data_IF_819354950618
#
_entry.id   IF_819354950618
#
_cell.length_a   1.000
_cell.length_b   1.000
_cell.length_c   1.000
_cell.angle_alpha   90.00
_cell.angle_beta   90.00
_cell.angle_gamma   90.00
#
_symmetry.space_group_name_H-M   'P 1'
#
loop_
_entity.id
_entity.type
_entity.pdbx_description
1 polymer ?
#
# COMPACT_ATOMS: atom_id res chain seq x y z
N UNK A 1 31.33 -21.46 -11.63
CA UNK A 1 30.15 -22.10 -11.95
C UNK A 1 29.37 -21.52 -11.12
N UNK A 2 28.39 -20.53 -11.31
CA UNK A 2 27.52 -19.82 -11.00
C UNK A 2 26.72 -19.00 -11.40
N UNK A 3 25.69 -19.59 -11.82
CA UNK A 3 25.06 -19.27 -12.81
C UNK A 3 23.12 -19.53 -11.80
N UNK A 4 22.95 -18.03 -12.39
CA UNK A 4 20.90 -18.12 -12.22
C UNK A 4 20.69 -18.22 -10.18
N UNK A 5 20.69 -16.82 -9.89
CA UNK A 5 19.47 -16.51 -8.73
C UNK A 5 18.91 -15.65 -10.05
N UNK A 6 17.92 -16.53 -10.73
CA UNK A 6 16.82 -15.97 -11.84
C UNK A 6 16.35 -14.69 -10.63
N UNK A 7 16.06 -13.44 -11.29
CA UNK A 7 15.82 -12.22 -10.38
C UNK A 7 14.06 -12.91 -9.72
N UNK A 8 13.71 -13.34 -8.69
CA UNK A 8 11.95 -13.97 -8.17
C UNK A 8 11.14 -12.57 -8.77
N UNK A 9 11.16 -11.49 -8.90
CA UNK A 9 10.49 -10.75 -9.20
C UNK A 9 9.94 -10.47 -10.76
N UNK A 10 10.55 -11.63 -11.31
CA UNK A 10 9.83 -11.45 -13.02
C UNK A 10 8.79 -12.97 -13.05
N UNK A 11 9.05 -13.74 -12.20
CA UNK A 11 8.31 -15.45 -12.45
C UNK A 11 6.86 -15.86 -11.17
N UNK A 12 6.88 -14.31 -10.84
CA UNK A 12 5.17 -14.48 -9.97
C UNK A 12 4.26 -13.50 -11.15
N UNK A 13 4.23 -13.34 -12.25
CA UNK A 13 3.42 -12.97 -13.23
C UNK A 13 2.25 -13.86 -13.72
N UNK A 14 2.64 -15.30 -13.91
CA UNK A 14 2.17 -16.16 -14.01
C UNK A 14 1.67 -17.09 -13.48
N UNK A 15 1.79 -17.18 -11.76
CA UNK A 15 1.79 -18.25 -10.98
C UNK A 15 1.07 -17.66 -9.59
N UNK A 16 -0.14 -19.26 -9.47
CA UNK A 16 -1.15 -18.72 -8.03
C UNK A 16 -0.59 -20.41 -7.45
N UNK A 17 -0.79 -19.89 -6.50
CA UNK A 17 -0.89 -20.44 -5.58
C UNK A 17 -2.26 -20.49 -4.58
N UNK A 18 -3.15 -21.58 -4.64
CA UNK A 18 -4.38 -21.98 -3.87
C UNK A 18 -4.54 -22.40 -2.85
N UNK A 19 -5.70 -22.48 -1.87
CA UNK A 19 -6.18 -23.59 -1.01
C UNK A 19 -7.19 -23.75 -0.99
N UNK A 20 -8.01 -24.69 -0.71
CA UNK A 20 -9.40 -24.99 -0.81
C UNK A 20 -10.33 -24.67 0.72
N UNK A 21 -10.83 -23.44 0.76
CA UNK A 21 -11.31 -22.60 1.22
C UNK A 21 -12.58 -23.19 1.78
N UNK A 22 -13.33 -24.46 1.73
CA UNK A 22 -14.48 -24.59 1.99
C UNK A 22 -14.38 -25.15 3.61
N UNK A 23 -15.69 -24.67 4.56
CA UNK A 23 -15.23 -25.23 5.75
C UNK A 23 -14.56 -26.26 6.30
N UNK A 24 -15.23 -27.81 5.21
CA UNK A 24 -14.64 -28.99 5.41
C UNK A 24 -14.08 -29.04 4.10
N UNK A 25 -12.57 -29.05 3.86
CA UNK A 25 -12.08 -29.16 2.80
C UNK A 25 -12.03 -30.66 1.84
N UNK A 26 -12.64 -31.57 2.66
CA UNK A 26 -12.74 -33.36 2.62
C UNK A 26 -14.15 -33.24 2.10
N UNK A 27 -14.68 -32.39 2.21
CA UNK A 27 -16.47 -32.65 1.83
C UNK A 27 -16.44 -33.05 0.19
N UNK A 28 -17.20 -34.36 -0.16
CA UNK A 28 -17.39 -34.74 -1.46
C UNK A 28 -19.08 -33.57 -1.78
N UNK A 29 -19.76 -33.44 -0.90
CA UNK A 29 -21.16 -33.25 -1.43
C UNK A 29 -20.92 -31.70 -1.44
N UNK A 30 -19.81 -30.84 -1.16
CA UNK A 30 -19.81 -29.32 -1.31
C UNK A 30 -19.11 -29.12 -2.98
N UNK A 31 -19.46 -28.25 -3.53
CA UNK A 31 -18.60 -27.46 -4.80
C UNK A 31 -17.41 -27.30 -4.37
N UNK A 32 -16.42 -27.62 -4.78
CA UNK A 32 -15.09 -27.39 -4.56
C UNK A 32 -14.64 -25.70 -4.40
N UNK A 33 -13.89 -25.08 -3.04
CA UNK A 33 -14.09 -23.51 -3.65
C UNK A 33 -12.66 -23.36 -3.11
N UNK A 34 -11.62 -22.64 -3.97
CA UNK A 34 -10.60 -22.49 -3.84
C UNK A 34 -10.22 -20.86 -3.53
N UNK A 35 -9.43 -20.38 -2.50
CA UNK A 35 -8.98 -18.63 -2.26
C UNK A 35 -7.57 -19.00 -2.53
N UNK A 36 -7.26 -17.66 -2.82
CA UNK A 36 -5.81 -17.82 -3.56
C UNK A 36 -5.09 -16.91 -2.09
N UNK A 37 -3.61 -17.49 -2.42
CA UNK A 37 -2.78 -17.19 -0.84
C UNK A 37 -2.59 -15.61 -1.40
N UNK A 38 -1.73 -14.73 -0.91
CA UNK A 38 -1.48 -13.15 -0.50
C UNK A 38 -0.31 -13.28 -1.49
N UNK A 39 0.14 -11.97 -2.12
CA UNK A 39 1.33 -11.99 -3.04
C UNK A 39 2.62 -12.33 -2.20
N UNK A 40 2.89 -12.22 -0.86
CA UNK A 40 3.93 -12.41 -0.20
C UNK A 40 4.08 -13.85 0.42
N UNK A 41 2.65 -14.66 1.00
CA UNK A 41 2.95 -15.97 0.62
C UNK A 41 2.91 -16.65 -0.61
N UNK A 42 2.47 -16.04 -1.70
CA UNK A 42 2.80 -16.74 -2.99
C UNK A 42 4.79 -16.49 -3.23
N UNK A 43 5.38 -15.21 -3.18
CA UNK A 43 6.45 -15.13 -2.89
C UNK A 43 7.12 -15.86 -2.28
N UNK A 44 6.96 -16.25 -1.06
CA UNK A 44 7.48 -17.65 -0.48
C UNK A 44 7.32 -18.67 -0.95
N UNK A 45 6.37 -19.29 -1.05
CA UNK A 45 5.77 -20.72 -1.15
C UNK A 45 6.31 -20.93 -2.76
N UNK A 46 6.53 -20.14 -3.95
CA UNK A 46 7.08 -20.23 -4.92
C UNK A 46 8.62 -20.13 -5.09
N UNK A 47 9.39 -19.38 -4.37
CA UNK A 47 10.72 -19.01 -3.94
C UNK A 47 11.16 -20.39 -3.30
N UNK A 48 10.48 -21.28 -1.66
CA UNK A 48 10.66 -22.40 -1.77
C UNK A 48 10.44 -23.54 -2.62
N UNK A 49 9.48 -23.72 -3.70
CA UNK A 49 8.83 -24.62 -4.23
C UNK A 49 10.36 -24.79 -5.83
N UNK A 50 10.61 -23.68 -6.63
CA UNK A 50 11.70 -23.30 -7.02
C UNK A 50 13.30 -23.82 -6.48
N UNK A 51 13.04 -23.62 -5.27
CA UNK A 51 14.47 -24.03 -4.73
C UNK A 51 14.62 -25.46 -4.21
N UNK A 52 13.29 -26.28 -4.55
CA UNK A 52 13.28 -27.98 -4.50
C UNK A 52 13.42 -28.33 -2.65
N UNK A 53 13.24 -27.33 -1.96
CA UNK A 53 12.89 -27.36 -0.30
C UNK A 53 11.45 -28.49 -0.77
N UNK A 54 11.28 -29.09 0.46
CA UNK A 54 10.51 -30.51 0.62
C UNK A 54 9.19 -29.23 1.32
N UNK A 55 9.46 -28.18 1.85
CA UNK A 55 7.90 -27.23 2.47
C UNK A 55 8.18 -25.85 2.41
N UNK A 56 7.34 -24.89 2.35
CA UNK A 56 7.65 -23.44 2.78
C UNK A 56 6.71 -23.46 3.91
N UNK A 57 7.13 -22.46 5.14
CA UNK A 57 7.65 -22.08 6.20
C UNK A 57 6.79 -20.77 6.10
N UNK A 58 5.27 -20.55 6.90
CA UNK A 58 4.39 -19.66 6.88
C UNK A 58 4.36 -19.17 8.38
N UNK A 59 3.46 -18.29 8.85
CA UNK A 59 3.52 -17.40 9.97
C UNK A 59 2.86 -18.79 10.74
N UNK A 60 1.46 -18.75 9.87
CA UNK A 60 -0.04 -19.62 10.67
C UNK A 60 0.03 -21.14 10.25
N UNK A 61 0.69 -21.88 9.08
CA UNK A 61 0.83 -22.45 8.51
C UNK A 61 1.95 -23.08 7.40
N UNK A 62 2.30 -24.20 7.39
CA UNK A 62 3.24 -24.56 6.34
C UNK A 62 2.98 -24.98 5.22
N UNK A 63 3.41 -25.33 4.23
CA UNK A 63 2.89 -25.77 2.88
C UNK A 63 3.89 -27.21 2.98
N UNK A 64 3.30 -28.42 2.72
CA UNK A 64 4.23 -29.66 2.24
C UNK A 64 3.89 -29.97 0.66
N UNK A 65 4.81 -29.53 0.22
CA UNK A 65 4.92 -30.26 -1.58
C UNK A 65 4.63 -31.38 -1.63
N UNK A 66 5.26 -32.39 -1.02
CA UNK A 66 5.02 -34.01 -1.69
C UNK A 66 3.91 -34.09 -0.97
N UNK A 67 2.85 -33.69 -0.53
CA UNK A 67 1.52 -34.09 -0.12
C UNK A 67 0.86 -33.57 -0.81
N UNK A 68 1.00 -31.75 -1.47
CA UNK A 68 -0.21 -30.90 -1.36
C UNK A 68 -1.16 -30.54 -0.95
N UNK A 69 -0.24 -30.55 0.97
CA UNK A 69 -1.37 -29.81 1.95
C UNK A 69 -0.29 -28.60 2.33
N UNK A 70 -1.54 -27.34 3.20
CA UNK A 70 -1.26 -26.54 3.75
C UNK A 70 -1.64 -27.27 5.25
N UNK A 71 -0.52 -27.22 6.43
CA UNK A 71 -1.14 -27.92 7.37
C UNK A 71 -0.59 -26.84 8.38
N UNK A 72 -1.51 -26.62 9.45
CA UNK A 72 -1.47 -25.88 10.20
C UNK A 72 -0.28 -25.72 11.65
N UNK A 73 0.62 -24.52 11.75
CA UNK A 73 1.57 -24.58 13.00
C UNK A 73 0.83 -25.38 14.05
N UNK A 74 -0.29 -24.84 14.22
CA UNK A 74 -1.13 -24.99 15.50
C UNK A 74 -1.73 -26.32 16.11
N UNK A 75 -2.37 -26.36 14.82
CA UNK A 75 -2.94 -27.62 14.89
C UNK A 75 -3.20 -28.69 13.52
N UNK A 76 -2.15 -29.92 13.69
CA UNK A 76 -1.87 -30.94 12.60
C UNK A 76 -3.12 -31.25 12.07
N UNK A 77 -4.36 -31.37 12.77
CA UNK A 77 -5.35 -32.15 12.04
C UNK A 77 -5.88 -30.99 10.81
N UNK A 78 -6.05 -29.51 11.48
CA UNK A 78 -5.79 -28.97 10.33
C UNK A 78 -5.55 -28.97 8.97
N UNK A 79 -6.02 -29.33 8.06
CA UNK A 79 -5.36 -29.29 6.47
C UNK A 79 -5.88 -28.78 5.95
N UNK A 80 -5.56 -28.32 4.49
CA UNK A 80 -6.30 -27.86 3.20
C UNK A 80 -5.50 -28.90 2.19
N UNK A 81 -5.96 -29.14 0.94
CA UNK A 81 -5.47 -29.41 -0.16
C UNK A 81 -4.88 -28.06 -0.53
N UNK A 82 -3.98 -28.08 -1.48
CA UNK A 82 -3.39 -26.71 -1.73
C UNK A 82 -3.32 -27.12 -3.56
N UNK A 83 -3.32 -26.38 -4.70
CA UNK A 83 -2.81 -26.49 -5.96
C UNK A 83 -1.75 -24.78 -6.59
N UNK A 84 -1.08 -25.75 -7.28
CA UNK A 84 -0.34 -24.13 -7.97
C UNK A 84 -0.99 -24.38 -9.70
N UNK A 85 -1.29 -23.20 -10.40
CA UNK A 85 -1.42 -22.87 -11.25
C UNK A 85 -1.22 -21.84 -11.86
N UNK A 86 -0.86 -21.98 -13.24
CA UNK A 86 -0.71 -20.87 -14.19
C UNK A 86 -1.39 -20.15 -14.66
N UNK A 87 -1.36 -18.94 -14.51
CA UNK A 87 -2.69 -17.88 -14.70
C UNK A 87 -2.67 -18.04 -16.40
N UNK A 88 -4.13 -18.12 -16.82
CA UNK A 88 -4.37 -17.75 -18.08
C UNK A 88 -4.05 -16.21 -18.64
N UNK A 89 -3.88 -15.66 -19.59
CA UNK A 89 -3.91 -13.99 -20.04
C UNK A 89 -5.40 -13.29 -19.51
N UNK A 90 -6.21 -14.10 -19.43
CA UNK A 90 -8.05 -13.39 -18.91
C UNK A 90 -8.17 -13.49 -17.69
N UNK A 91 -6.87 -14.17 -16.92
CA UNK A 91 -7.80 -14.23 -15.76
C UNK A 91 -7.46 -12.81 -14.57
N UNK A 92 -8.48 -12.53 -14.30
CA UNK A 92 -8.30 -11.30 -13.80
C UNK A 92 -7.88 -11.34 -12.07
N UNK A 93 -6.47 -11.46 -11.98
CA UNK A 93 -5.89 -11.55 -10.74
C UNK A 93 -6.23 -9.85 -10.39
N UNK A 94 -7.08 -9.33 -9.30
CA UNK A 94 -7.35 -8.22 -8.40
C UNK A 94 -7.15 -8.39 -7.25
N UNK A 95 -6.66 -7.56 -6.85
CA UNK A 95 -6.22 -7.54 -5.14
C UNK A 95 -7.65 -7.50 -4.46
N UNK A 96 -7.62 -8.08 -3.38
CA UNK A 96 -9.02 -8.13 -2.67
C UNK A 96 -9.31 -6.94 -1.96
N UNK A 97 -7.95 -6.06 -1.18
CA UNK A 97 -8.71 -5.41 -0.09
C UNK A 97 -7.70 -3.99 -0.42
N UNK A 98 -6.81 -3.22 -1.77
CA UNK A 98 -5.88 -1.60 -1.31
C UNK A 98 -6.77 -0.57 -1.44
N UNK A 99 -8.56 -0.52 -2.14
CA UNK A 99 -9.03 0.66 -1.99
C UNK A 99 -9.92 0.78 -0.80
N UNK A 100 -9.89 -0.05 0.25
CA UNK A 100 -10.33 0.26 1.77
C UNK A 100 -10.08 1.02 1.98
N UNK A 101 -11.13 2.17 3.06
CA UNK A 101 -10.45 2.71 4.40
C UNK A 101 -10.53 1.97 5.53
N UNK A 102 -9.44 1.23 5.95
CA UNK A 102 -9.18 1.10 7.33
C UNK A 102 -8.09 1.31 7.80
N UNK A 103 -8.33 1.81 9.34
CA UNK A 103 -9.33 2.27 9.55
C UNK A 103 -9.19 3.75 9.35
N UNK A 104 -10.34 4.42 9.71
CA UNK A 104 -10.19 6.31 9.34
C UNK A 104 -10.62 6.24 10.95
N UNK A 105 -10.41 6.95 11.75
CA UNK A 105 -10.65 7.32 12.96
C UNK A 105 -11.79 7.57 13.25
N UNK A 106 -12.84 7.29 14.21
CA UNK A 106 -14.43 7.35 14.08
C UNK A 106 -14.32 8.56 14.05
N UNK A 107 -15.07 9.37 13.11
CA UNK A 107 -15.40 11.13 13.31
C UNK A 107 -14.44 12.05 12.75
N UNK A 108 -13.09 11.36 12.27
CA UNK A 108 -12.07 12.38 11.21
C UNK A 108 -11.54 11.74 10.28
N UNK A 109 -11.78 11.65 9.03
CA UNK A 109 -11.08 10.82 8.11
C UNK A 109 -9.79 11.75 7.65
N UNK A 110 -9.71 12.85 7.74
CA UNK A 110 -8.94 13.74 7.66
C UNK A 110 -8.52 15.21 8.29
N UNK A 111 -6.81 15.27 8.94
CA UNK A 111 -6.91 16.35 9.47
C UNK A 111 -6.78 17.56 8.86
N UNK A 112 -6.27 19.18 9.39
CA UNK A 112 -5.92 19.97 8.74
C UNK A 112 -4.87 19.98 7.11
N UNK A 113 -5.13 21.55 6.68
CA UNK A 113 -4.60 21.68 5.66
C UNK A 113 -2.69 21.26 5.99
N UNK A 114 -1.77 20.12 5.64
CA UNK A 114 -0.61 19.95 5.61
C UNK A 114 0.25 20.61 4.57
N UNK A 115 1.86 21.13 5.00
CA UNK A 115 2.05 22.03 3.78
C UNK A 115 2.82 20.88 2.76
N UNK A 116 3.85 20.88 1.95
CA UNK A 116 4.68 20.28 1.39
C UNK A 116 5.01 18.82 1.15
N UNK A 117 5.09 19.01 2.57
CA UNK A 117 5.80 17.38 3.29
C UNK A 117 4.50 17.06 4.14
N UNK A 118 4.33 15.48 4.44
CA UNK A 118 3.08 15.16 5.37
C UNK A 118 4.21 15.19 7.04
N UNK A 119 3.68 15.40 8.03
CA UNK A 119 4.69 15.45 9.16
C UNK A 119 4.80 14.43 9.35
N UNK A 120 4.40 13.12 8.93
CA UNK A 120 5.33 11.73 9.40
C UNK A 120 6.63 11.96 8.79
N UNK A 121 6.82 11.88 7.60
CA UNK A 121 7.92 12.70 6.43
C UNK A 121 8.91 13.86 7.55
N UNK A 122 8.05 14.61 8.12
CA UNK A 122 9.44 15.69 8.69
C UNK A 122 9.93 15.04 10.20
N UNK A 123 9.00 14.17 10.87
CA UNK A 123 8.85 13.42 12.10
C UNK A 123 10.49 12.64 11.89
N UNK A 124 10.08 11.89 10.96
CA UNK A 124 11.25 11.10 10.39
C UNK A 124 12.53 11.27 10.06
N UNK A 125 12.78 12.20 9.43
CA UNK A 125 13.77 13.22 8.83
C UNK A 125 14.28 13.42 10.37
N UNK A 126 13.45 14.25 11.48
CA UNK A 126 14.12 14.54 12.39
C UNK A 126 14.53 13.06 13.49
N UNK A 127 13.62 12.35 13.55
CA UNK A 127 14.37 11.36 14.36
C UNK A 127 15.96 10.65 14.05
N UNK A 128 15.78 10.28 12.61
CA UNK A 128 17.10 10.16 11.75
C UNK A 128 18.36 11.12 11.65
N UNK A 129 18.11 12.24 12.13
CA UNK A 129 19.01 13.55 12.82
C UNK A 129 19.16 14.20 11.16
N UNK A 130 18.57 14.02 10.09
CA UNK A 130 18.26 14.59 9.08
C UNK A 130 18.59 15.86 8.70
N UNK A 131 19.07 16.87 7.72
CA UNK A 131 18.73 18.32 7.16
C UNK A 131 17.64 17.99 6.20
N UNK A 132 17.36 19.30 5.77
CA UNK A 132 16.13 19.04 4.90
C UNK A 132 16.72 18.43 3.25
N UNK A 133 17.60 19.12 3.35
CA UNK A 133 18.61 18.70 1.74
C UNK A 133 19.33 17.31 1.90
N UNK A 134 19.43 16.84 2.94
CA UNK A 134 19.81 15.63 3.41
C UNK A 134 18.75 14.30 2.85
N UNK A 135 18.13 14.35 1.91
CA UNK A 135 17.71 13.32 1.13
C UNK A 135 18.29 12.22 0.41
N UNK A 136 18.06 10.83 0.97
CA UNK A 136 18.85 9.71 -0.20
C UNK A 136 19.12 9.74 -1.15
N UNK A 137 18.71 10.17 -2.23
CA UNK A 137 18.36 11.00 -3.68
C UNK A 137 19.15 11.60 -4.06
N UNK A 138 19.98 12.70 -2.83
CA UNK A 138 20.68 13.63 -3.43
C UNK A 138 22.17 13.23 -2.63
N UNK A 139 21.51 12.12 -1.64
CA UNK A 139 22.88 11.62 -0.65
C UNK A 139 23.04 9.98 -0.28
N UNK A 140 23.53 9.30 -1.73
CA UNK A 140 24.01 8.27 -1.73
C UNK A 140 24.28 7.34 -0.49
N UNK A 141 25.36 8.60 0.32
CA UNK A 141 25.60 7.73 1.03
C UNK A 141 24.44 7.18 2.70
N UNK A 142 23.75 7.75 2.63
CA UNK A 142 22.58 7.29 3.27
C UNK A 142 21.31 5.72 2.94
N UNK A 143 22.13 5.91 2.03
CA UNK A 143 21.19 4.47 1.53
C UNK A 143 21.23 3.20 2.04
N UNK A 144 22.45 2.96 2.23
CA UNK A 144 22.68 1.90 2.68
C UNK A 144 22.30 1.52 4.29
N UNK A 145 22.24 2.48 5.18
CA UNK A 145 21.36 2.66 6.46
C UNK A 145 20.13 3.10 6.64
N UNK A 146 19.59 3.56 6.02
CA UNK A 146 18.25 3.98 5.78
C UNK A 146 17.81 2.63 5.65
N UNK A 147 17.64 1.43 4.64
CA UNK A 147 17.89 0.32 3.87
C UNK A 147 17.89 -0.68 5.05
N UNK A 148 19.01 -0.49 5.61
CA UNK A 148 19.00 -1.32 7.12
C UNK A 148 17.61 -1.26 8.13
N UNK A 149 18.04 0.17 8.12
CA UNK A 149 16.88 0.86 8.97
C UNK A 149 15.02 0.22 8.72
N UNK A 150 15.28 0.19 7.68
CA UNK A 150 13.55 0.10 7.12
C UNK A 150 13.52 -1.48 6.92
N UNK A 151 14.34 -2.58 6.72
CA UNK A 151 14.41 -4.11 6.74
C UNK A 151 14.08 -4.18 8.83
N UNK A 152 15.13 -3.50 9.41
CA UNK A 152 14.80 -3.89 10.63
C UNK A 152 13.71 -3.61 11.24
N UNK A 153 12.69 -2.42 11.21
CA UNK A 153 11.95 -1.54 11.14
C UNK A 153 10.38 -2.70 10.49
N UNK A 154 10.45 -2.84 9.54
CA UNK A 154 9.29 -3.60 9.40
C UNK A 154 9.38 -5.57 9.72
N UNK A 155 10.51 -5.74 10.11
CA UNK A 155 10.20 -6.69 11.50
C UNK A 155 10.15 -6.55 12.37
N UNK A 156 10.51 -5.39 12.68
CA UNK A 156 9.62 -5.00 14.43
C UNK A 156 7.97 -4.84 14.81
N UNK A 157 7.88 -4.07 13.48
CA UNK A 157 6.50 -4.28 13.06
C UNK A 157 5.33 -5.65 13.05
N UNK A 158 5.76 -6.29 12.48
CA UNK A 158 5.56 -7.62 11.59
C UNK A 158 5.19 -8.42 13.23
N UNK A 159 6.58 -8.48 14.62
CA UNK A 159 6.32 -9.34 15.39
C UNK A 159 5.03 -9.35 16.16
N UNK A 160 4.39 -7.90 16.56
CA UNK A 160 3.55 -7.56 17.11
C UNK A 160 1.99 -8.26 16.18
N UNK A 161 2.08 -8.06 15.34
CA UNK A 161 0.78 -8.97 14.69
C UNK A 161 0.91 -10.24 13.96
N UNK A 162 2.42 -10.76 14.25
CA UNK A 162 2.57 -12.64 14.54
C UNK A 162 3.00 -12.63 12.69
N UNK A 163 3.35 -11.78 12.26
CA UNK A 163 3.58 -12.07 10.71
C UNK A 163 4.96 -12.02 10.07
N UNK A 164 5.68 -12.69 11.31
CA UNK A 164 7.21 -12.57 11.13
C UNK A 164 7.80 -13.03 9.95
N UNK A 165 7.41 -14.12 9.10
CA UNK A 165 7.72 -14.89 7.94
C UNK A 165 7.60 -14.40 7.09
N UNK A 166 6.47 -13.61 6.87
CA UNK A 166 6.28 -12.28 6.06
C UNK A 166 7.28 -11.05 5.51
N UNK A 167 7.00 -10.47 7.29
CA UNK A 167 8.76 -9.70 7.13
C UNK A 167 9.87 -9.97 7.27
N UNK A 168 10.43 -10.87 7.25
CA UNK A 168 11.80 -11.45 7.20
C UNK A 168 11.86 -11.43 5.44
N UNK A 169 10.86 -11.71 4.97
CA UNK A 169 11.05 -12.10 3.90
C UNK A 169 10.86 -10.71 2.77
N UNK A 170 10.33 -9.77 3.17
CA UNK A 170 10.20 -8.41 2.50
C UNK A 170 11.52 -7.84 3.06
N UNK A 171 11.85 -7.85 4.26
CA UNK A 171 13.57 -7.08 4.43
C UNK A 171 14.01 -8.11 3.59
N UNK A 172 14.21 -9.10 3.58
CA UNK A 172 15.46 -9.86 2.65
C UNK A 172 15.68 -9.10 1.17
N UNK A 173 14.55 -9.10 0.84
CA UNK A 173 14.34 -8.52 -0.24
C UNK A 173 14.62 -6.60 -0.57
N UNK A 174 14.40 -6.16 0.30
CA UNK A 174 14.63 -5.12 0.22
C UNK A 174 16.25 -4.21 0.79
N UNK A 175 16.69 -5.55 1.90
CA UNK A 175 18.38 -5.63 1.90
C UNK A 175 19.31 -5.91 0.70
N UNK A 176 18.97 -6.88 -0.13
CA UNK A 176 19.12 -7.27 -1.74
C UNK A 176 19.83 -5.44 -2.45
N UNK A 177 18.92 -5.03 -2.22
CA UNK A 177 18.99 -3.32 -3.25
C UNK A 177 20.13 -2.21 -1.73
N UNK A 178 20.05 -3.00 -0.58
CA UNK A 178 21.13 -1.66 0.22
C UNK A 178 22.35 -1.24 -0.20
N UNK A 179 22.86 -1.81 -1.21
CA UNK A 179 24.23 -1.08 -1.65
C UNK A 179 23.90 -0.56 -3.52
N UNK A 180 22.44 -0.83 -3.25
CA UNK A 180 22.00 -0.36 -5.13
C UNK A 180 21.78 1.38 -5.09
N UNK A 181 21.79 1.93 -6.38
CA UNK A 181 21.13 3.38 -6.45
C UNK A 181 19.68 3.73 -6.03
N UNK A 182 19.61 4.54 -5.73
CA UNK A 182 18.20 5.30 -5.17
C UNK A 182 17.20 4.81 -5.91
N UNK A 183 17.08 4.66 -7.04
CA UNK A 183 16.45 4.79 -8.36
C UNK A 183 15.92 2.94 -8.09
N UNK A 184 16.83 2.05 -7.88
CA UNK A 184 16.59 0.42 -7.88
C UNK A 184 16.17 0.22 -6.51
N UNK A 185 16.30 0.91 -5.11
CA UNK A 185 16.31 0.95 -4.05
C UNK A 185 14.26 1.79 -3.82
N UNK A 186 14.29 2.60 -4.88
CA UNK A 186 12.78 3.40 -4.27
C UNK A 186 11.71 1.99 -5.12
N UNK A 187 12.09 1.71 -6.35
CA UNK A 187 11.40 0.50 -7.22
C UNK A 187 11.24 -0.42 -6.37
N UNK A 188 12.29 -0.98 -5.56
CA UNK A 188 12.05 -2.03 -4.52
C UNK A 188 10.99 -1.54 -3.69
N UNK A 189 10.84 -0.29 -2.51
CA UNK A 189 10.12 0.12 -1.51
C UNK A 189 8.54 0.24 -2.66
N UNK A 190 8.43 0.82 -3.69
CA UNK A 190 7.21 1.05 -4.17
C UNK A 190 6.45 -0.69 -5.38
N UNK A 191 7.36 -1.93 -5.21
CA UNK A 191 7.08 -3.02 -5.18
C UNK A 191 6.60 -4.00 -4.03
N UNK A 192 7.21 -3.42 -2.73
CA UNK A 192 6.70 -4.04 -1.67
C UNK A 192 5.62 -3.58 -1.07
N UNK A 193 5.28 -2.25 -1.41
CA UNK A 193 4.48 -1.55 -0.48
C UNK A 193 3.38 -1.84 -1.71
N UNK A 194 3.28 -2.48 -3.19
CA UNK A 194 1.97 -2.89 -3.87
C UNK A 194 1.55 -3.88 -3.18
N UNK A 195 2.51 -4.97 -2.89
CA UNK A 195 2.34 -6.53 -2.72
C UNK A 195 1.17 -6.47 -1.62
N UNK A 196 0.21 -7.34 -1.73
CA UNK A 196 -1.02 -7.96 -0.61
C UNK A 196 -0.36 -8.46 0.45
N UNK A 197 -0.15 -7.45 1.91
CA UNK A 197 0.45 -7.79 2.71
C UNK A 197 0.70 -6.68 3.96
N UNK A 198 0.73 -7.06 5.36
CA UNK A 198 0.53 -6.70 5.73
C UNK A 198 1.54 -5.16 6.11
N UNK A 199 2.19 -4.82 5.14
CA UNK A 199 3.33 -3.77 5.39
C UNK A 199 2.64 -2.34 4.87
N UNK A 200 2.32 -2.08 3.70
CA UNK A 200 0.96 -1.39 3.30
C UNK A 200 -0.42 -0.99 4.44
N UNK A 201 -0.93 -2.20 4.64
CA UNK A 201 -2.11 -2.10 5.99
C UNK A 201 -1.64 -1.22 6.99
N UNK A 202 -0.30 -1.55 7.53
CA UNK A 202 0.16 -1.00 8.74
C UNK A 202 0.99 0.14 8.45
N UNK A 203 1.26 0.57 7.39
CA UNK A 203 1.94 2.26 6.90
C UNK A 203 0.81 3.04 6.74
N UNK A 204 -0.45 2.98 6.41
CA UNK A 204 -1.30 4.04 5.92
C UNK A 204 -2.43 3.59 7.27
N UNK A 205 -2.55 2.84 7.59
CA UNK A 205 -3.64 2.86 9.65
C UNK A 205 -2.73 3.98 10.01
N UNK A 206 -0.77 3.68 10.53
CA UNK A 206 -0.33 4.41 11.34
C UNK A 206 -0.46 5.61 10.93
N UNK A 207 -0.16 6.29 9.67
CA UNK A 207 -0.35 7.47 8.80
C UNK A 207 -1.94 8.40 9.15
N UNK A 208 -2.87 7.54 8.69
CA UNK A 208 -4.05 8.29 9.50
C UNK A 208 -4.74 8.60 10.31
N UNK A 209 -3.77 8.33 11.68
CA UNK A 209 -3.45 8.82 13.04
C UNK A 209 -3.07 10.02 13.17
N UNK A 210 -2.49 10.70 11.51
CA UNK A 210 -1.94 12.28 11.89
C UNK A 210 -3.07 13.02 12.13
N UNK A 211 -2.38 13.94 12.90
CA UNK A 211 -3.61 15.09 13.32
C UNK A 211 -4.50 14.64 14.45
N UNK A 212 -4.96 13.66 14.51
CA UNK A 212 -5.23 13.19 16.02
C UNK A 212 -4.44 13.21 17.28
N UNK A 213 -4.98 13.87 18.16
CA UNK A 213 -4.67 14.43 19.65
C UNK A 213 -4.37 12.95 20.42
N UNK A 214 -5.53 11.93 20.21
CA UNK A 214 -5.79 10.87 20.89
C UNK A 214 -4.79 10.15 20.98
N UNK A 215 -4.40 9.97 19.39
CA UNK A 215 -3.59 8.82 18.98
C UNK A 215 -1.93 9.38 19.16
N UNK A 216 -1.53 10.22 19.11
CA UNK A 216 -0.26 11.37 18.60
C UNK A 216 0.97 9.84 19.28
N UNK A 217 0.77 9.39 20.51
CA UNK A 217 1.42 8.55 21.04
C UNK A 217 1.48 7.77 20.34
N UNK A 218 0.70 6.86 19.72
CA UNK A 218 0.47 5.44 18.62
C UNK A 218 1.51 5.91 17.45
N UNK A 219 0.76 6.81 16.43
CA UNK A 219 1.92 7.23 15.25
C UNK A 219 3.36 7.95 15.37
N UNK A 220 3.74 8.71 16.38
CA UNK A 220 4.42 9.05 16.67
C UNK A 220 5.76 7.87 17.42
N UNK A 221 5.03 6.74 17.81
CA UNK A 221 5.86 5.27 18.08
C UNK A 221 6.20 4.68 17.09
N UNK A 222 5.88 4.96 16.14
CA UNK A 222 6.12 4.07 14.65
C UNK A 222 7.34 4.88 14.06
N UNK A 223 7.59 6.20 13.76
CA UNK A 223 8.38 6.64 13.12
C UNK A 223 9.61 6.14 13.09
N UNK A 224 10.25 5.23 14.41
CA UNK A 224 11.53 5.22 14.05
C UNK A 224 11.64 3.49 13.88
N UNK A 225 10.46 2.60 13.29
CA UNK A 225 10.40 1.80 12.88
C UNK A 225 9.49 1.94 11.35
N UNK A 226 8.26 2.60 11.01
CA UNK A 226 7.88 2.40 10.04
C UNK A 226 8.94 3.42 8.57
N UNK A 227 8.93 4.43 10.08
CA UNK A 227 9.52 5.77 9.10
C UNK A 227 10.78 5.57 8.09
N UNK A 228 11.83 5.07 8.21
CA UNK A 228 13.24 4.49 6.98
C UNK A 228 12.57 4.17 5.84
N UNK A 229 11.33 3.34 6.04
CA UNK A 229 10.51 2.76 4.60
C UNK A 229 9.72 3.79 4.14
N UNK A 230 9.24 4.82 4.91
CA UNK A 230 7.95 5.54 4.41
C UNK A 230 9.22 6.60 3.48
N UNK A 231 10.30 6.91 4.17
CA UNK A 231 10.87 8.45 3.63
C UNK A 231 11.38 7.64 2.26
N UNK A 232 11.92 6.40 2.23
CA UNK A 232 12.77 5.47 0.89
C UNK A 232 11.43 5.71 0.01
N UNK A 233 10.57 5.40 -0.24
CA UNK A 233 9.44 5.82 -0.51
C UNK A 233 8.48 6.84 -1.40
N UNK A 234 9.08 7.58 -0.19
CA UNK A 234 8.44 9.11 -0.15
C UNK A 234 9.72 9.69 -1.01
N UNK A 235 10.90 9.43 -1.27
CA UNK A 235 11.89 10.03 -1.77
C UNK A 235 12.11 9.76 -3.38
N UNK A 236 11.14 9.80 -4.03
CA UNK A 236 10.89 9.53 -5.57
C UNK A 236 12.11 9.78 -6.26
N UNK A 237 13.20 9.30 -6.94
CA UNK A 237 13.93 9.71 -7.87
C UNK A 237 13.39 10.35 -9.53
N UNK A 238 12.32 9.44 -9.28
CA UNK A 238 11.40 9.85 -10.95
C UNK A 238 10.58 11.23 -10.47
N UNK A 239 10.19 11.53 -9.60
CA UNK A 239 9.27 12.21 -9.28
C UNK A 239 9.62 14.06 -9.73
N UNK A 240 10.85 14.50 -10.60
CA UNK A 240 11.44 15.63 -10.85
C UNK A 240 10.18 16.86 -11.51
N UNK A 241 9.00 16.48 -11.39
CA UNK A 241 7.88 17.26 -11.45
C UNK A 241 6.28 17.00 -11.41
N UNK A 242 5.75 17.77 -10.83
CA UNK A 242 4.35 17.44 -10.44
C UNK A 242 3.68 17.15 -11.64
N UNK A 243 2.71 16.27 -11.21
CA UNK A 243 2.09 16.25 -12.39
C UNK A 243 0.58 17.15 -12.20
N UNK A 244 0.15 17.63 -13.54
CA UNK A 244 -0.67 18.48 -13.66
C UNK A 244 -1.90 17.77 -14.73
N UNK A 245 -3.02 18.49 -14.29
CA UNK A 245 -4.58 18.22 -15.31
C UNK A 245 -4.59 16.57 -15.84
N UNK A 246 -4.51 15.56 -14.80
CA UNK A 246 -5.07 14.31 -14.86
C UNK A 246 -6.47 13.92 -13.91
N UNK A 247 -7.16 12.85 -14.61
CA UNK A 247 -8.34 11.98 -13.73
C UNK A 247 -7.54 11.16 -12.89
N UNK A 248 -7.84 10.98 -11.47
CA UNK A 248 -7.31 9.52 -10.91
C UNK A 248 -9.19 9.15 -10.29
N UNK A 249 -9.10 7.93 -10.08
CA UNK A 249 -9.86 6.86 -9.32
C UNK A 249 -9.69 6.42 -8.65
N UNK A 250 -10.43 5.69 -7.52
CA UNK A 250 -10.42 5.30 -5.84
C UNK A 250 -12.03 4.87 -5.66
N UNK A 251 -11.74 3.49 -5.86
CA UNK A 251 -13.29 2.70 -4.93
C UNK A 251 -12.70 2.61 -3.62
N UNK A 252 -13.86 2.90 -2.99
CA UNK A 252 -13.77 2.67 -1.42
C UNK A 252 -15.40 1.85 -1.18
N UNK A 253 -15.45 1.33 0.51
CA UNK A 253 -16.36 1.00 1.02
C UNK A 253 -16.57 2.57 2.85
N UNK A 254 -17.31 3.13 2.14
CA UNK A 254 -17.75 3.80 3.16
C UNK A 254 -18.56 3.81 4.38
N UNK A 255 -19.04 4.12 5.34
CA UNK A 255 -19.87 4.23 6.31
C UNK A 255 -20.80 5.13 6.03
N UNK A 256 -21.86 5.50 6.29
CA UNK A 256 -22.88 6.73 6.09
C UNK A 256 -22.24 7.93 6.82
N UNK A 257 -21.76 7.59 7.84
CA UNK A 257 -21.44 9.09 8.51
C UNK A 257 -20.00 9.44 7.69
N UNK A 258 -19.67 8.84 7.13
CA UNK A 258 -17.99 8.98 6.65
C UNK A 258 -18.74 9.74 5.27
N UNK A 259 -19.41 9.31 4.62
CA UNK A 259 -20.08 9.81 3.98
C UNK A 259 -20.68 11.75 3.70
N UNK A 260 -21.63 11.24 5.10
CA UNK A 260 -22.23 12.62 5.37
C UNK A 260 -20.91 13.23 5.42
N UNK A 261 -19.76 13.52 6.09
CA UNK A 261 -18.61 14.11 6.16
C UNK A 261 -18.20 14.42 4.74
N UNK A 262 -18.27 13.99 3.56
CA UNK A 262 -17.76 14.79 2.53
C UNK A 262 -18.89 15.28 2.21
N UNK A 263 -20.49 15.00 2.12
CA UNK A 263 -21.20 15.88 1.82
C UNK A 263 -21.56 17.26 2.40
N UNK A 264 -20.68 17.44 3.76
CA UNK A 264 -20.74 18.44 4.76
C UNK A 264 -19.94 19.41 3.72
N UNK A 265 -18.78 18.59 3.83
CA UNK A 265 -17.13 19.33 2.72
C UNK A 265 -17.65 20.11 1.54
N UNK A 266 -18.28 19.47 0.91
CA UNK A 266 -19.00 19.56 -0.32
C UNK A 266 -19.86 21.20 -0.14
N UNK A 267 -20.12 21.53 1.13
CA UNK A 267 -21.02 22.72 0.88
C UNK A 267 -19.82 24.03 1.45
N UNK A 268 -18.72 23.32 1.65
CA UNK A 268 -17.46 24.47 1.92
C UNK A 268 -16.99 24.72 0.82
N UNK A 269 -16.86 25.21 -0.10
CA UNK A 269 -15.89 25.51 -1.66
C UNK A 269 -15.10 25.61 -1.60
N UNK A 270 -14.13 26.14 0.18
CA UNK A 270 -12.85 26.70 -0.39
C UNK A 270 -12.31 25.96 1.37
N UNK A 271 -12.88 24.87 1.68
CA UNK A 271 -12.09 24.38 2.60
C UNK A 271 -11.37 23.08 2.24
N UNK A 272 -10.45 22.99 2.61
CA UNK A 272 -9.69 21.86 2.11
C UNK A 272 -8.97 20.97 2.96
N UNK A 273 -8.92 19.88 3.15
CA UNK A 273 -8.51 18.72 4.10
C UNK A 273 -7.03 17.95 3.21
N UNK A 274 -6.66 16.89 3.88
CA UNK A 274 -5.27 16.04 3.22
C UNK A 274 -4.81 15.01 3.68
N UNK A 275 -4.64 13.97 2.63
CA UNK A 275 -4.29 12.60 2.49
C UNK A 275 -3.24 12.46 3.43
N UNK A 276 -3.74 11.85 4.63
CA UNK A 276 -2.38 11.83 5.57
C UNK A 276 -1.35 10.51 5.35
N UNK A 277 -1.86 9.66 4.81
CA UNK A 277 -1.36 8.35 3.98
C UNK A 277 -1.35 8.45 2.99
N UNK A 278 -0.31 7.39 2.33
CA UNK A 278 0.01 6.94 0.77
C UNK A 278 -1.23 6.85 0.15
N UNK A 279 -1.97 6.81 -1.05
CA UNK A 279 -3.27 7.03 -1.56
C UNK A 279 -3.30 6.39 -2.71
N UNK A 280 -3.14 4.95 -2.58
CA UNK A 280 -3.74 3.84 -4.33
C UNK A 280 -4.88 4.43 -5.05
N UNK A 281 -4.63 5.08 -6.28
CA UNK A 281 -5.32 5.27 -6.89
C UNK A 281 -5.33 4.55 -8.44
N UNK A 282 -6.35 4.78 -9.56
CA UNK A 282 -6.32 4.08 -10.60
C UNK A 282 -6.59 4.71 -12.16
N UNK A 283 -5.66 5.04 -12.90
CA UNK A 283 -6.04 5.49 -14.07
C UNK A 283 -7.00 5.24 -14.85
N UNK A 284 -8.05 3.78 -14.50
CA UNK A 284 -8.77 3.01 -15.25
C UNK A 284 -9.91 2.76 -14.34
N UNK A 285 -10.67 4.28 -14.60
CA UNK A 285 -12.21 3.85 -14.31
C UNK A 285 -12.90 2.80 -13.83
N UNK A 286 -13.04 2.08 -14.93
CA UNK A 286 -13.97 0.68 -14.85
C UNK A 286 -13.32 -0.39 -13.77
N UNK A 287 -11.89 0.04 -13.70
CA UNK A 287 -11.10 -0.92 -12.63
C UNK A 287 -11.56 -0.34 -10.90
N UNK A 288 -11.31 0.47 -10.82
CA UNK A 288 -11.67 1.44 -9.75
C UNK A 288 -12.93 1.41 -9.31
N UNK A 289 -14.20 1.83 -10.34
CA UNK A 289 -15.60 0.80 -9.95
C UNK A 289 -15.65 -0.21 -9.24
N UNK A 290 -15.31 -1.55 -9.98
CA UNK A 290 -15.04 -2.62 -8.99
C UNK A 290 -14.97 -3.06 -7.65
N UNK A 291 -14.63 -1.51 -6.87
CA UNK A 291 -14.44 -1.83 -5.56
C UNK A 291 -15.32 -1.02 -4.70
N UNK A 292 -16.04 -1.39 -4.15
CA UNK A 292 -16.99 -0.87 -2.88
C UNK A 292 -18.19 -0.05 -2.95
N UNK A 293 -18.93 0.28 -2.17
CA UNK A 293 -20.10 1.50 -2.40
C UNK A 293 -19.64 2.82 -2.18
N UNK A 294 -18.24 3.54 -3.17
CA UNK A 294 -17.87 4.85 -3.24
C UNK A 294 -16.65 4.62 -4.00
N UNK A 295 -17.02 5.40 -5.14
CA UNK A 295 -15.98 5.70 -6.05
C UNK A 295 -15.76 7.81 -5.94
N UNK A 296 -14.31 7.56 -5.66
CA UNK A 296 -13.48 8.24 -5.89
C UNK A 296 -13.12 8.98 -7.13
N UNK A 297 -13.56 10.35 -7.57
CA UNK A 297 -12.89 10.95 -8.74
C UNK A 297 -12.23 12.50 -8.79
N UNK A 298 -11.02 11.88 -9.01
CA UNK A 298 -10.41 12.92 -8.29
C UNK A 298 -9.28 14.05 -9.84
N UNK A 299 -10.29 14.93 -9.75
CA UNK A 299 -8.90 15.96 -10.69
C UNK A 299 -7.89 16.70 -10.03
N UNK A 300 -6.60 15.82 -10.44
CA UNK A 300 -5.21 16.61 -10.60
C UNK A 300 -4.96 17.79 -10.97
N UNK A 301 -5.30 18.66 -10.21
CA UNK A 301 -4.15 20.25 -10.49
C UNK A 301 -3.03 20.03 -10.50
N UNK A 302 -2.55 19.61 -9.62
CA UNK A 302 -1.05 19.49 -8.91
C UNK A 302 -0.48 18.77 -7.64
N UNK A 303 -0.48 17.44 -7.83
CA UNK A 303 0.37 17.06 -6.99
C UNK A 303 1.50 16.08 -7.60
N UNK A 304 2.28 15.75 -6.36
CA UNK A 304 3.20 14.39 -6.26
C UNK A 304 2.34 12.87 -6.24
N UNK A 305 2.79 12.46 -7.33
CA UNK A 305 2.08 11.27 -7.68
C UNK A 305 3.40 10.11 -8.38
N UNK A 306 3.44 8.88 -8.10
CA UNK A 306 4.37 8.05 -8.77
C UNK A 306 3.38 7.03 -9.42
N UNK A 307 3.69 6.72 -10.41
CA UNK A 307 3.14 5.78 -11.63
C UNK A 307 3.56 4.45 -11.06
N UNK A 308 3.08 3.43 -10.27
CA UNK A 308 3.47 2.11 -10.29
C UNK A 308 2.56 0.88 -11.02
N UNK A 309 2.19 0.99 -11.81
CA UNK A 309 1.59 0.17 -13.10
C UNK A 309 2.43 -0.74 -13.32
N UNK A 310 3.93 -0.35 -13.49
CA UNK A 310 4.59 -1.42 -14.19
C UNK A 310 5.74 -2.12 -12.94
N UNK A 311 5.41 -1.69 -11.34
CA UNK A 311 6.17 -1.96 -10.42
C UNK A 311 5.46 -3.28 -9.74
N UNK A 312 3.58 -3.09 -9.89
CA UNK A 312 2.66 -3.83 -9.40
C UNK A 312 2.53 -5.29 -9.94
N UNK A 313 2.09 -5.72 -9.21
CA UNK A 313 2.16 -7.22 -9.59
C UNK A 313 0.22 -7.23 -10.36
N UNK A 314 -0.42 -5.91 -9.77
CA UNK A 314 -1.91 -5.36 -10.25
C UNK A 314 -0.85 -4.89 -11.51
N UNK A 315 -0.32 -4.79 -12.73
CA UNK A 315 -0.59 -3.46 -13.89
C UNK A 315 -1.61 -3.23 -14.42
N UNK A 316 -3.14 -4.40 -14.31
CA UNK A 316 -3.82 -4.00 -14.79
C UNK A 316 -4.57 -2.95 -14.29
N UNK A 317 -4.66 -2.75 -13.11
CA UNK A 317 -5.31 -1.64 -12.15
C UNK A 317 -4.36 0.07 -12.54
N UNK A 318 -3.82 -0.08 -13.30
CA UNK A 318 -2.83 1.42 -13.73
C UNK A 318 -2.05 2.05 -12.58
N UNK A 319 -2.11 1.49 -11.40
CA UNK A 319 -1.91 1.89 -10.59
C UNK A 319 -1.05 3.29 -10.40
N UNK A 320 -1.69 4.49 -9.89
CA UNK A 320 -0.65 5.66 -9.06
C UNK A 320 -0.98 5.63 -7.80
N UNK A 321 0.07 5.85 -7.13
CA UNK A 321 0.21 6.09 -5.92
C UNK A 321 0.52 8.09 -5.03
N UNK A 322 -0.75 8.31 -5.04
CA UNK A 322 -0.74 9.67 -4.18
C UNK A 322 0.13 10.14 -3.11
N UNK A 323 1.48 10.73 -2.74
CA UNK A 323 2.01 11.19 -1.84
C UNK A 323 1.38 11.50 -0.57
N UNK A 324 1.82 11.15 0.56
CA UNK A 324 1.17 11.64 1.55
C UNK A 324 1.33 13.06 1.76
N UNK A 325 0.16 14.01 2.22
CA UNK A 325 0.41 15.37 2.37
C UNK A 325 -0.23 15.91 1.07
N UNK A 326 -0.64 15.69 0.33
CA UNK A 326 -1.63 16.14 -0.91
C UNK A 326 -2.53 16.45 -0.38
N UNK A 327 -3.39 17.88 -0.79
CA UNK A 327 -4.33 18.63 0.28
C UNK A 327 -5.65 18.58 -1.60
N UNK A 328 -6.83 17.72 -0.90
CA UNK A 328 -8.00 18.02 -1.73
C UNK A 328 -9.26 18.86 -1.53
N UNK A 329 -10.16 19.19 -1.87
CA UNK A 329 -11.18 20.09 -1.41
C UNK A 329 -12.46 18.93 -2.59
N UNK A 330 -13.82 18.95 -1.93
CA UNK A 330 -14.96 17.98 -2.22
C UNK A 330 -15.37 18.79 -3.52
N UNK A 331 -15.90 18.99 -4.56
CA UNK A 331 -16.44 19.37 -5.19
C UNK A 331 -18.33 18.78 -5.37
N UNK A 332 -18.36 18.10 -5.54
CA UNK A 332 -19.87 17.18 -4.70
C UNK A 332 -20.11 15.89 -4.65
N UNK A 333 -21.02 15.49 -3.88
CA UNK A 333 -21.44 14.49 -3.84
C UNK A 333 -22.55 13.90 -4.38
N UNK A 334 -22.61 12.80 -5.22
CA UNK A 334 -23.90 11.99 -5.79
C UNK A 334 -24.09 10.72 -5.49
N UNK A 335 -25.41 9.92 -5.69
CA UNK A 335 -25.30 9.14 -5.44
C UNK A 335 -25.89 8.21 -7.20
N UNK A 336 -25.22 7.33 -7.25
CA UNK A 336 -25.42 6.90 -8.86
C UNK A 336 -26.40 5.33 -8.33
N UNK A 337 -27.79 5.45 -8.59
CA UNK A 337 -28.82 4.41 -8.93
C UNK A 337 -28.45 3.16 -9.26
N UNK A 338 -28.28 3.75 -10.74
CA UNK A 338 -27.71 2.69 -11.48
C UNK A 338 -26.76 1.34 -11.19
N UNK A 339 -25.89 1.92 -10.52
CA UNK A 339 -24.22 1.61 -9.68
C UNK A 339 -24.55 0.46 -8.36
N UNK A 340 -25.72 1.74 -7.72
CA UNK A 340 -25.87 1.76 -6.39
C UNK A 340 -24.32 2.47 -5.56
N UNK A 341 -24.00 3.33 -6.01
CA UNK A 341 -22.86 3.74 -5.52
C UNK A 341 -22.48 5.08 -5.17
N UNK A 342 -22.20 5.93 -4.21
CA UNK A 342 -21.95 6.95 -4.05
C UNK A 342 -20.41 7.99 -4.84
N UNK A 343 -20.20 8.82 -5.82
CA UNK A 343 -19.51 9.25 -6.84
C UNK A 343 -19.18 10.35 -5.83
N UNK A 344 -18.06 10.47 -5.56
CA UNK A 344 -17.41 11.80 -4.16
C UNK A 344 -16.29 12.41 -5.55
N UNK A 345 -16.26 13.38 -5.96
CA UNK A 345 -15.77 14.33 -6.95
C UNK A 345 -14.62 15.44 -6.07
N UNK A 346 -13.72 15.46 -6.22
CA UNK A 346 -12.61 15.88 -5.35
C UNK A 346 -11.96 16.42 -6.41
N UNK A 347 -11.19 17.60 -6.08
CA UNK A 347 -9.85 18.58 -6.59
C UNK A 347 -8.71 18.45 -5.41
N UNK A 348 -7.71 17.79 -6.50
CA UNK A 348 -6.59 17.61 -5.61
C UNK A 348 -5.08 18.49 -6.50
N UNK A 349 -4.88 19.13 -5.04
CA UNK A 349 -3.55 20.22 -5.11
C UNK A 349 -2.63 20.26 -3.76
N UNK A 350 -1.42 20.12 -4.22
CA UNK A 350 -0.22 20.54 -3.56
C UNK A 350 -0.56 21.50 -2.97
N UNK A 351 -0.65 22.15 -1.15
CA UNK A 351 -0.56 23.14 -1.01
C UNK A 351 0.55 23.97 0.19
N UNK A 352 0.76 24.93 0.07
CA UNK A 352 2.17 25.16 1.10
C UNK A 352 1.48 25.96 2.50
N UNK A 353 1.51 25.30 3.63
CA UNK A 353 1.70 25.53 4.80
C UNK A 353 2.17 27.10 5.45
N UNK A 354 2.87 27.67 4.55
CA UNK A 354 3.58 28.38 5.21
C UNK A 354 2.53 29.95 5.19
N UNK A 355 2.68 30.87 5.38
CA UNK A 355 2.24 32.16 5.86
C UNK A 355 2.34 32.89 4.86
N UNK A 356 2.99 32.60 3.20
CA UNK A 356 3.10 33.03 2.39
C UNK A 356 1.72 32.44 0.92
N UNK A 357 0.97 31.51 1.76
CA UNK A 357 -0.42 30.72 0.83
C UNK A 357 -1.28 31.67 1.07
N UNK A 358 -1.53 32.52 2.09
CA UNK A 358 -2.75 33.61 2.57
C UNK A 358 -2.43 34.45 1.62
N UNK A 359 -1.34 34.66 1.17
CA UNK A 359 -0.93 35.90 -0.08
C UNK A 359 -1.25 35.47 -1.21
N UNK A 360 -1.43 34.79 -1.82
CA UNK A 360 -1.99 34.03 -2.83
C UNK A 360 -3.84 33.37 -2.82
N UNK A 361 -4.24 33.53 -1.60
CA UNK A 361 -5.68 33.27 -1.33
C UNK A 361 -6.15 34.54 -1.02
N UNK A 362 -5.39 35.92 -1.07
CA UNK A 362 -6.41 36.84 -0.87
C UNK A 362 -6.22 37.66 -2.61
N UNK A 363 -5.66 36.68 -3.76
CA UNK A 363 -5.52 37.56 -4.90
C UNK A 363 -6.16 36.98 -5.96
N UNK A 364 -7.08 36.09 -5.47
CA UNK A 364 -7.97 35.20 -6.23
C UNK A 364 -9.37 35.42 -5.79
#
# INVERSE_FOLDING_TARGET
MGQAAVSASHTLKNIEWMWQSNPNPWSESEPVEWSHYSDLEILIIEGAYSTKQSQAILDDYYIDFKQNLQISNIDRNKQRPIKRVQRKRDDKHLREERFMDLPVATGRSFSGEYGWVSPFIIEVRRDLGLQPDQLPSKNPQLIPMLVEKAAQGIIIEAIHIRKQCEAEKLAEVLLEKKNKKMKEVWQCCAYLYTLESFLYKTINATMRLIGDKNHEEVWRSKVGTLGPFCLLLWDDPYNTKATIEKTLYRGANLEPEQIAAYEEMAKHKYEYRSFQAYTSCSRNRKKAEEFGNTLFIMDVFFAFIADLSSLSEYADEEEELVTPGVCFRVKNVKFDQGKNQHLINLELRQRFSSKRGKFLSELE
#
